data_IF_189252942167
#
_entry.id   IF_189252942167
#
_cell.length_a   1.000
_cell.length_b   1.000
_cell.length_c   1.000
_cell.angle_alpha   90.00
_cell.angle_beta   90.00
_cell.angle_gamma   90.00
#
_symmetry.space_group_name_H-M   'P 1'
#
loop_
_entity.id
_entity.type
_entity.pdbx_description
1 polymer ?
#
# COMPACT_ATOMS: atom_id res chain seq x y z
N UNK A 1 -35.42 -52.24 31.21
CA UNK A 1 -35.80 -53.62 30.36
C UNK A 1 -36.17 -53.27 28.57
N UNK A 2 -35.11 -53.29 27.63
CA UNK A 2 -35.78 -53.21 26.22
C UNK A 2 -34.37 -53.60 25.80
N UNK A 3 -34.05 -54.04 24.50
CA UNK A 3 -33.36 -54.76 24.25
C UNK A 3 -31.90 -54.62 22.47
N UNK A 4 -30.78 -55.25 23.25
CA UNK A 4 -30.16 -55.01 22.74
C UNK A 4 -30.27 -55.58 20.98
N UNK A 5 -29.98 -54.91 19.89
CA UNK A 5 -29.30 -55.82 18.45
C UNK A 5 -28.26 -54.52 17.96
N UNK A 6 -26.81 -55.61 17.70
CA UNK A 6 -25.61 -54.97 17.43
C UNK A 6 -25.68 -55.82 15.85
N UNK A 7 -24.93 -55.13 15.00
CA UNK A 7 -25.11 -55.26 13.48
C UNK A 7 -23.41 -55.08 13.17
N UNK A 8 -22.98 -55.75 12.48
CA UNK A 8 -21.22 -55.82 12.45
C UNK A 8 -20.85 -56.11 10.51
N UNK A 9 -19.94 -55.36 10.48
CA UNK A 9 -19.25 -56.34 9.22
C UNK A 9 -19.17 -55.41 7.81
N UNK A 10 -18.19 -54.94 7.57
CA UNK A 10 -17.48 -54.70 6.33
C UNK A 10 -18.15 -54.16 4.85
N UNK A 11 -17.18 -53.19 4.02
CA UNK A 11 -17.33 -52.98 2.92
C UNK A 11 -16.07 -52.37 2.16
N UNK A 12 -15.23 -52.58 1.80
CA UNK A 12 -14.47 -51.96 1.40
C UNK A 12 -14.65 -51.51 -0.10
N UNK A 13 -14.35 -49.82 -0.46
CA UNK A 13 -14.89 -49.44 -1.83
C UNK A 13 -13.38 -48.61 -2.22
N UNK A 14 -12.96 -49.16 -3.14
CA UNK A 14 -11.58 -48.73 -3.63
C UNK A 14 -11.88 -47.58 -4.64
N UNK A 15 -11.26 -46.28 -4.59
CA UNK A 15 -12.09 -45.69 -5.75
C UNK A 15 -10.60 -45.42 -6.37
N UNK A 16 -10.61 -45.92 -7.40
CA UNK A 16 -9.82 -45.72 -9.31
C UNK A 16 -9.33 -44.19 -9.42
N UNK A 17 -8.03 -43.76 -9.47
CA UNK A 17 -7.69 -42.89 -9.81
C UNK A 17 -7.76 -42.52 -11.38
N UNK A 18 -8.50 -41.21 -11.77
CA UNK A 18 -8.75 -41.11 -12.73
C UNK A 18 -7.57 -40.20 -13.54
N UNK A 19 -6.89 -40.77 -14.36
CA UNK A 19 -5.98 -40.36 -15.33
C UNK A 19 -6.06 -39.26 -15.90
N UNK A 20 -5.95 -37.97 -15.89
CA UNK A 20 -6.42 -36.82 -16.09
C UNK A 20 -4.94 -36.51 -17.49
N UNK A 21 -5.44 -36.91 -18.64
CA UNK A 21 -5.07 -36.54 -19.74
C UNK A 21 -4.65 -34.70 -20.10
N UNK A 22 -3.26 -34.88 -20.05
CA UNK A 22 -2.31 -33.49 -20.24
C UNK A 22 -2.84 -32.86 -21.18
N UNK A 23 -4.09 -31.81 -21.78
CA UNK A 23 -4.13 -30.73 -22.57
C UNK A 23 -2.91 -30.06 -22.68
N UNK A 24 -1.89 -30.39 -23.34
CA UNK A 24 -0.58 -29.74 -23.51
C UNK A 24 -1.09 -28.17 -24.58
N UNK A 25 -1.06 -27.20 -23.38
CA UNK A 25 -1.02 -26.14 -24.15
C UNK A 25 0.41 -25.46 -25.07
N UNK A 26 -0.23 -25.81 -26.16
CA UNK A 26 1.11 -25.36 -27.63
C UNK A 26 1.55 -23.46 -27.02
N UNK A 27 2.91 -23.44 -26.63
CA UNK A 27 3.50 -22.71 -26.43
C UNK A 27 3.69 -21.71 -27.66
N UNK A 28 3.01 -20.64 -28.08
CA UNK A 28 3.09 -20.31 -29.65
C UNK A 28 4.49 -18.87 -29.09
N UNK A 29 5.73 -20.17 -29.47
CA UNK A 29 7.38 -19.55 -29.97
C UNK A 29 8.30 -20.36 -30.07
N UNK A 30 8.71 -20.70 -31.19
CA UNK A 30 9.63 -21.23 -32.15
C UNK A 30 10.89 -22.03 -30.88
N UNK A 31 10.47 -23.57 -31.29
CA UNK A 31 11.16 -24.80 -30.16
C UNK A 31 12.59 -24.66 -30.83
N UNK A 32 13.36 -23.76 -29.27
CA UNK A 32 15.15 -24.24 -29.60
C UNK A 32 15.18 -25.80 -28.11
N UNK A 33 15.55 -26.59 -28.79
CA UNK A 33 15.42 -27.97 -28.49
C UNK A 33 16.44 -28.22 -26.86
N UNK A 34 16.07 -27.73 -25.91
CA UNK A 34 16.66 -28.19 -24.68
C UNK A 34 15.70 -28.05 -23.27
N UNK A 35 16.07 -29.33 -22.82
CA UNK A 35 14.95 -29.75 -21.89
C UNK A 35 15.13 -28.92 -20.79
N UNK A 36 14.58 -27.80 -20.43
CA UNK A 36 14.24 -27.00 -19.41
C UNK A 36 13.05 -27.50 -18.54
N UNK A 37 13.39 -28.30 -16.98
CA UNK A 37 12.26 -28.32 -16.25
C UNK A 37 12.10 -27.17 -15.53
N UNK A 38 10.75 -26.65 -16.16
CA UNK A 38 10.23 -26.13 -15.50
C UNK A 38 9.35 -25.92 -14.15
N UNK A 39 9.74 -25.91 -13.05
CA UNK A 39 9.53 -26.03 -11.56
C UNK A 39 8.49 -24.16 -11.80
N UNK A 40 7.20 -24.57 -11.74
CA UNK A 40 5.69 -24.15 -12.32
C UNK A 40 6.22 -22.93 -11.01
N UNK A 41 6.50 -21.93 -11.37
CA UNK A 41 6.36 -20.72 -10.34
C UNK A 41 7.17 -19.25 -10.19
N UNK A 42 8.32 -19.90 -10.73
CA UNK A 42 9.72 -18.95 -10.86
C UNK A 42 10.02 -17.98 -12.18
N UNK A 43 9.42 -16.89 -12.41
CA UNK A 43 9.39 -15.83 -13.50
C UNK A 43 11.37 -15.48 -12.97
N UNK A 44 12.48 -16.12 -14.08
CA UNK A 44 13.68 -15.66 -13.79
C UNK A 44 13.84 -15.37 -15.24
N UNK A 45 14.52 -14.26 -15.27
CA UNK A 45 15.07 -13.85 -16.65
C UNK A 45 16.47 -14.29 -16.79
N UNK A 46 16.85 -15.43 -16.82
CA UNK A 46 18.47 -15.73 -16.91
C UNK A 46 19.02 -14.89 -18.64
N UNK A 47 20.02 -14.03 -18.13
CA UNK A 47 21.31 -13.51 -18.64
C UNK A 47 22.27 -14.79 -18.80
N UNK A 48 22.68 -14.77 -19.86
CA UNK A 48 23.67 -15.57 -20.26
C UNK A 48 25.45 -15.27 -19.87
N UNK A 49 25.82 -15.46 -18.41
CA UNK A 49 27.08 -15.20 -18.43
C UNK A 49 28.29 -16.00 -18.43
N UNK A 50 28.84 -15.97 -19.43
CA UNK A 50 29.88 -17.08 -20.00
C UNK A 50 31.15 -16.83 -18.53
N UNK A 51 30.99 -17.51 -17.45
CA UNK A 51 32.12 -17.83 -16.81
C UNK A 51 31.44 -19.44 -15.66
N UNK A 52 32.04 -20.35 -15.65
CA UNK A 52 32.23 -21.32 -15.17
C UNK A 52 33.18 -21.33 -13.85
N UNK A 53 32.39 -21.43 -12.59
CA UNK A 53 32.25 -21.95 -11.56
C UNK A 53 31.32 -21.49 -10.53
N UNK A 54 30.90 -22.75 -9.89
CA UNK A 54 29.79 -22.95 -8.74
C UNK A 54 30.20 -22.01 -7.59
N UNK A 55 28.91 -21.05 -8.12
CA UNK A 55 28.75 -20.31 -6.34
C UNK A 55 26.96 -20.31 -6.76
N UNK A 56 26.37 -21.80 -6.74
CA UNK A 56 24.65 -21.44 -6.58
C UNK A 56 24.40 -20.57 -5.62
N UNK A 57 24.31 -19.82 -5.38
CA UNK A 57 24.23 -18.97 -3.92
C UNK A 57 21.85 -19.44 -3.87
N UNK A 58 22.00 -20.41 -3.17
CA UNK A 58 20.92 -20.64 -2.78
C UNK A 58 19.82 -19.55 -2.42
N UNK A 59 19.26 -18.70 -3.37
CA UNK A 59 18.23 -18.05 -3.19
C UNK A 59 17.24 -18.22 -2.64
N UNK A 60 17.37 -17.53 -0.46
CA UNK A 60 16.45 -18.60 0.03
C UNK A 60 15.51 -17.68 -0.39
N UNK A 61 14.30 -18.15 -0.45
CA UNK A 61 13.25 -17.72 -0.78
C UNK A 61 12.43 -17.11 0.62
N UNK A 62 12.53 -16.23 1.11
CA UNK A 62 12.21 -15.36 2.08
C UNK A 62 10.90 -15.27 1.81
N UNK A 63 10.05 -15.99 2.85
CA UNK A 63 8.85 -16.22 3.09
C UNK A 63 8.54 -15.11 3.88
N UNK A 64 7.83 -13.62 3.33
CA UNK A 64 7.30 -12.66 4.00
C UNK A 64 5.90 -12.88 4.74
N UNK A 65 5.83 -13.36 5.94
CA UNK A 65 4.23 -13.47 6.32
C UNK A 65 3.89 -12.30 6.50
N UNK A 66 2.30 -11.99 6.59
CA UNK A 66 1.61 -10.63 6.36
C UNK A 66 2.11 -9.87 7.75
N UNK A 67 2.05 -8.62 7.47
CA UNK A 67 2.61 -7.99 8.76
C UNK A 67 1.33 -6.88 9.10
N UNK A 68 0.49 -7.24 9.10
CA UNK A 68 -0.83 -6.68 8.99
C UNK A 68 -1.43 -6.15 10.54
N UNK A 69 -1.33 -4.71 10.60
CA UNK A 69 -1.61 -4.48 11.97
C UNK A 69 -3.10 -3.64 11.58
N UNK A 70 -3.67 -3.64 12.99
CA UNK A 70 -5.08 -2.89 13.46
C UNK A 70 -4.95 -1.98 13.72
N UNK A 71 -4.13 -1.67 14.02
CA UNK A 71 -3.74 -0.51 15.21
C UNK A 71 -2.31 0.69 14.80
N UNK A 72 -2.52 1.86 14.56
CA UNK A 72 -1.45 2.70 14.30
C UNK A 72 -0.78 3.00 15.15
N UNK A 73 0.79 2.74 14.73
CA UNK A 73 2.17 2.84 15.73
C UNK A 73 1.88 4.17 16.41
N UNK A 74 1.56 5.30 15.73
CA UNK A 74 1.73 6.50 16.39
C UNK A 74 0.31 7.43 16.47
N UNK A 75 -0.09 7.59 17.36
CA UNK A 75 -1.97 8.44 17.42
C UNK A 75 -1.60 9.82 16.99
N UNK A 76 -2.71 10.62 16.37
CA UNK A 76 -2.74 11.73 15.80
C UNK A 76 -2.26 12.68 17.04
N UNK A 77 -1.55 13.48 17.08
CA UNK A 77 -1.41 14.51 18.25
C UNK A 77 -1.65 15.95 17.94
N UNK A 78 -2.46 16.01 18.14
CA UNK A 78 -2.98 17.78 17.86
C UNK A 78 -2.25 19.08 17.62
N UNK A 79 -1.70 18.99 19.09
CA UNK A 79 -0.71 19.67 19.87
C UNK A 79 0.71 20.16 19.00
N UNK A 80 1.15 18.47 19.19
CA UNK A 80 2.27 18.81 17.87
C UNK A 80 2.01 18.90 16.66
N UNK A 81 1.05 18.67 15.82
CA UNK A 81 0.49 19.53 14.56
C UNK A 81 0.63 21.36 14.41
N UNK A 82 -0.77 21.36 16.44
CA UNK A 82 -1.03 22.67 16.17
C UNK A 82 0.22 23.65 16.15
N UNK A 83 1.47 23.74 16.95
CA UNK A 83 2.61 24.10 16.92
C UNK A 83 3.33 24.20 15.46
N UNK A 84 3.32 23.10 15.04
CA UNK A 84 4.12 22.88 13.43
C UNK A 84 3.40 24.25 12.37
N UNK A 85 2.10 24.05 12.46
CA UNK A 85 1.21 25.15 11.42
C UNK A 85 1.56 26.48 12.35
N UNK A 86 1.01 26.36 13.44
CA UNK A 86 1.25 28.15 14.15
C UNK A 86 2.84 28.51 13.47
N UNK A 87 3.59 27.73 13.97
CA UNK A 87 5.30 28.41 13.39
C UNK A 87 5.57 28.32 12.00
N UNK A 88 5.13 27.13 11.37
CA UNK A 88 4.40 28.04 9.45
C UNK A 88 4.17 28.98 9.22
N UNK A 89 3.03 29.09 9.69
CA UNK A 89 2.10 30.44 9.37
C UNK A 89 2.94 31.47 9.86
N UNK A 90 3.42 31.91 10.99
CA UNK A 90 4.13 32.87 11.62
C UNK A 90 5.67 33.14 10.86
N UNK A 91 6.06 32.38 10.42
CA UNK A 91 7.47 32.35 9.64
C UNK A 91 7.05 33.10 8.02
N UNK A 92 5.71 31.98 7.67
CA UNK A 92 5.38 32.80 5.91
C UNK A 92 5.03 34.05 6.16
N UNK A 93 3.98 34.17 6.66
CA UNK A 93 3.13 35.70 6.78
C UNK A 93 3.40 36.68 7.62
N UNK A 94 4.31 36.62 8.39
CA UNK A 94 4.74 37.82 9.66
C UNK A 94 4.98 39.06 8.81
N UNK A 95 5.94 38.92 7.39
CA UNK A 95 6.18 40.36 6.92
C UNK A 95 5.59 40.81 5.46
N UNK A 96 4.25 39.64 5.20
CA UNK A 96 3.88 39.92 3.60
C UNK A 96 2.35 39.99 3.99
N UNK A 97 2.39 41.26 3.14
CA UNK A 97 1.51 42.25 2.30
C UNK A 97 0.38 41.65 1.61
N UNK A 98 -1.20 41.44 1.43
CA UNK A 98 -1.84 40.98 0.59
C UNK A 98 -1.58 41.28 -0.65
N UNK A 99 -1.18 40.16 -1.69
CA UNK A 99 -0.77 40.29 -3.13
C UNK A 99 -1.56 39.34 -3.74
N UNK A 100 -2.61 39.25 -4.23
CA UNK A 100 -3.26 38.50 -4.86
C UNK A 100 -2.77 37.47 -5.51
N UNK A 101 -1.46 37.52 -6.81
CA UNK A 101 -1.00 36.81 -7.38
C UNK A 101 0.02 35.90 -6.32
N UNK A 102 0.97 36.70 -5.29
CA UNK A 102 1.83 36.11 -4.35
C UNK A 102 1.02 35.18 -3.48
N UNK A 103 0.02 35.62 -2.74
CA UNK A 103 -1.19 34.85 -1.80
C UNK A 103 -1.46 33.29 -2.53
N UNK A 104 -1.51 33.63 -3.44
CA UNK A 104 -1.93 32.07 -4.39
C UNK A 104 -0.86 31.54 -4.33
N UNK A 105 0.07 31.61 -5.24
CA UNK A 105 1.33 30.70 -5.02
C UNK A 105 1.66 30.52 -3.31
N UNK A 106 1.87 31.94 -2.62
CA UNK A 106 2.31 31.12 -1.13
C UNK A 106 0.84 30.17 -0.41
N UNK A 107 0.03 30.41 -0.49
CA UNK A 107 -1.39 29.29 -0.40
C UNK A 107 -0.70 27.72 -0.84
N UNK A 108 -0.81 27.69 -1.70
CA UNK A 108 0.03 26.33 -2.52
C UNK A 108 1.63 25.70 -1.64
N UNK A 109 2.02 26.37 -1.48
CA UNK A 109 3.18 25.91 -0.66
C UNK A 109 3.18 25.96 0.60
N UNK A 110 2.50 26.76 1.39
CA UNK A 110 2.14 26.52 2.72
C UNK A 110 1.36 25.31 2.37
N UNK A 111 0.25 25.20 1.88
CA UNK A 111 -0.54 23.61 1.94
C UNK A 111 0.21 22.45 2.02
N UNK A 112 1.38 22.53 0.73
CA UNK A 112 2.87 21.84 0.98
C UNK A 112 3.56 21.57 2.01
N UNK A 113 3.87 22.44 2.32
CA UNK A 113 4.94 22.86 3.61
C UNK A 113 4.26 21.96 4.93
N UNK A 114 3.29 22.56 5.00
CA UNK A 114 2.96 21.67 6.44
C UNK A 114 2.30 20.23 6.67
N UNK A 115 1.80 20.13 5.32
CA UNK A 115 1.34 18.71 4.69
C UNK A 115 2.92 17.75 4.57
N UNK A 116 4.14 18.03 4.21
CA UNK A 116 5.21 17.83 4.27
C UNK A 116 5.46 17.29 6.05
N UNK A 117 5.58 18.83 6.71
CA UNK A 117 6.38 18.59 8.02
C UNK A 117 5.49 17.50 9.21
N UNK A 118 4.01 17.66 8.80
CA UNK A 118 3.12 17.07 9.93
C UNK A 118 3.43 15.24 9.36
N UNK A 119 3.76 15.06 7.63
CA UNK A 119 4.28 13.67 7.36
C UNK A 119 5.36 13.22 7.92
N UNK A 120 6.68 13.72 7.98
CA UNK A 120 7.60 13.82 9.18
C UNK A 120 7.20 13.20 10.42
N UNK A 121 6.51 13.30 11.00
CA UNK A 121 6.23 13.32 12.54
C UNK A 121 5.66 11.61 12.63
N UNK A 122 5.86 10.92 11.25
CA UNK A 122 5.57 9.74 11.46
C UNK A 122 4.12 8.60 11.87
N UNK A 123 3.02 9.73 11.08
CA UNK A 123 2.05 9.38 10.74
C UNK A 123 1.55 8.22 9.81
N UNK A 124 2.26 6.82 9.91
CA UNK A 124 1.96 5.69 8.72
C UNK A 124 0.79 5.42 8.20
N UNK A 125 -0.35 5.49 9.19
CA UNK A 125 -1.73 5.03 8.74
C UNK A 125 -2.47 6.55 8.54
N UNK A 126 -2.18 7.41 8.22
CA UNK A 126 -2.98 8.35 8.16
C UNK A 126 -2.47 9.12 6.82
N UNK A 127 -3.84 9.39 6.03
CA UNK A 127 -3.60 10.17 5.14
C UNK A 127 -3.66 11.44 5.25
N UNK A 128 -2.71 12.87 5.16
CA UNK A 128 -2.69 13.90 5.90
C UNK A 128 -3.56 14.80 4.35
N UNK A 129 -4.50 15.60 4.42
CA UNK A 129 -4.67 16.59 3.26
C UNK A 129 -5.21 18.13 3.96
N UNK A 130 -4.10 19.17 3.20
CA UNK A 130 -3.64 20.45 4.09
C UNK A 130 -4.74 21.26 3.34
N UNK A 131 -5.38 22.23 4.08
CA UNK A 131 -6.44 22.82 2.27
C UNK A 131 -5.50 24.92 3.64
N UNK A 132 -5.07 25.34 2.73
CA UNK A 132 -5.00 27.04 3.24
C UNK A 132 -5.62 27.91 2.11
N UNK A 133 -6.23 28.57 2.73
CA UNK A 133 -6.82 29.92 2.30
C UNK A 133 -6.60 31.11 2.79
N UNK A 134 -5.83 32.13 2.10
CA UNK A 134 -5.54 33.63 2.41
C UNK A 134 -6.73 34.72 1.62
N UNK A 135 -7.23 35.69 2.78
CA UNK A 135 -8.52 36.36 2.32
C UNK A 135 -7.30 37.43 2.93
N UNK A 136 -8.28 38.91 2.09
CA UNK A 136 -8.05 40.10 2.42
C UNK A 136 -8.78 41.03 3.28
N UNK A 137 -8.89 41.40 4.67
CA UNK A 137 -9.71 41.93 5.70
C UNK A 137 -10.04 43.53 5.05
N UNK A 138 -10.75 43.60 4.48
CA UNK A 138 -11.24 45.04 4.01
C UNK A 138 -12.94 45.73 4.75
N UNK A 139 -12.90 45.12 6.17
CA UNK A 139 -14.15 45.47 6.61
C UNK A 139 -15.39 44.78 5.88
N UNK A 140 -15.50 43.62 4.98
CA UNK A 140 -16.55 43.30 4.58
C UNK A 140 -16.28 41.83 5.93
N UNK A 141 -17.59 41.20 6.12
CA UNK A 141 -17.72 39.73 6.63
C UNK A 141 -17.43 38.88 5.53
N UNK A 142 -16.10 37.73 5.77
CA UNK A 142 -15.59 36.82 4.85
C UNK A 142 -16.62 35.12 5.38
N UNK A 143 -17.92 34.83 5.47
CA UNK A 143 -17.91 33.50 5.63
C UNK A 143 -17.53 32.54 4.46
N UNK A 144 -16.73 31.82 4.79
CA UNK A 144 -16.43 30.67 4.03
C UNK A 144 -16.87 29.23 5.00
N UNK A 145 -17.95 28.57 3.67
CA UNK A 145 -18.72 27.78 4.00
C UNK A 145 -17.85 26.19 3.34
N UNK A 146 -17.64 25.73 4.38
CA UNK A 146 -16.56 24.90 4.65
C UNK A 146 -17.82 23.19 4.35
N UNK A 147 -18.14 22.56 2.99
CA UNK A 147 -18.83 21.72 2.97
C UNK A 147 -17.82 20.21 3.15
N UNK A 148 -17.88 19.69 4.26
CA UNK A 148 -16.98 18.59 4.25
C UNK A 148 -18.01 17.03 3.82
N UNK A 149 -18.17 17.00 2.72
CA UNK A 149 -18.54 15.58 1.88
C UNK A 149 -17.41 14.89 1.72
N UNK A 150 -16.69 14.14 2.74
CA UNK A 150 -15.97 12.93 2.49
C UNK A 150 -16.82 11.78 2.10
N UNK A 151 -16.78 11.16 0.87
CA UNK A 151 -17.30 9.92 0.34
C UNK A 151 -16.20 8.42 0.87
N UNK A 152 -15.88 8.20 1.72
CA UNK A 152 -15.12 7.02 1.60
C UNK A 152 -16.13 5.82 1.00
N UNK A 153 -14.92 5.16 -0.35
CA UNK A 153 -15.33 4.32 -1.44
C UNK A 153 -15.66 3.14 -0.75
#
# INVERSE_FOLDING_TARGET
MAEREADSTQGMHNIKPAASAARQRRSSLFEVGFPVQRDRGSSMVSIPSMIPSQIHALHQKVRYENTYKMEPDKRFHINEVKEIMDETLSTFLKDVKYEPVKCRALSKSLSHTICERVKLLGFSRYKIVSSVSIGEMKGQDIYLRINNRMRFL
#
